data_IF_832774292060
#
_entry.id   IF_832774292060
#
_cell.length_a   1.000
_cell.length_b   1.000
_cell.length_c   1.000
_cell.angle_alpha   90.00
_cell.angle_beta   90.00
_cell.angle_gamma   90.00
#
_symmetry.space_group_name_H-M   'P 1'
#
loop_
_entity.id
_entity.type
_entity.pdbx_description
1 polymer ?
#
# COMPACT_ATOMS: atom_id res chain seq x y z
N UNK A 1 1.51 -2.21 -44.55
CA UNK A 1 1.42 -0.99 -43.19
C UNK A 1 1.95 -2.02 -42.05
N UNK A 2 2.82 -1.81 -42.24
CA UNK A 2 3.51 -2.34 -41.16
C UNK A 2 3.81 -1.60 -39.20
N UNK A 3 3.98 -2.22 -38.49
CA UNK A 3 3.81 -1.90 -37.21
C UNK A 3 4.50 -1.18 -36.49
N UNK A 4 5.35 0.13 -37.20
CA UNK A 4 6.49 0.81 -37.09
C UNK A 4 5.80 2.29 -36.61
N UNK A 5 5.70 3.03 -35.35
CA UNK A 5 5.40 3.95 -34.65
C UNK A 5 5.19 4.21 -33.32
N UNK A 6 5.69 3.10 -32.58
CA UNK A 6 5.80 3.90 -31.44
C UNK A 6 7.29 3.04 -31.21
N UNK A 7 8.27 2.94 -31.57
CA UNK A 7 9.87 2.93 -31.08
C UNK A 7 10.76 4.46 -31.58
N UNK A 8 10.29 5.43 -31.46
CA UNK A 8 11.04 6.42 -31.45
C UNK A 8 12.40 6.74 -30.40
N UNK A 9 13.45 5.98 -30.82
CA UNK A 9 14.33 5.79 -30.13
C UNK A 9 15.60 7.28 -29.79
N UNK A 10 14.57 7.85 -29.08
CA UNK A 10 15.41 9.31 -29.28
C UNK A 10 14.88 9.54 -27.47
N UNK A 11 15.21 8.78 -26.05
CA UNK A 11 15.20 8.92 -25.23
C UNK A 11 16.67 9.46 -24.24
N UNK A 12 17.23 9.16 -24.94
CA UNK A 12 19.23 10.09 -24.36
C UNK A 12 19.31 11.22 -24.64
N UNK A 13 19.36 11.75 -25.61
CA UNK A 13 19.73 13.11 -25.95
C UNK A 13 19.04 14.77 -25.97
N UNK A 14 17.58 14.54 -25.11
CA UNK A 14 16.45 15.37 -25.67
C UNK A 14 16.21 15.52 -23.91
N UNK A 15 16.22 14.43 -23.05
CA UNK A 15 16.27 14.54 -21.47
C UNK A 15 16.67 15.54 -20.80
N UNK A 16 18.07 15.93 -21.26
CA UNK A 16 19.20 17.04 -20.89
C UNK A 16 18.66 18.21 -21.05
N UNK A 17 17.79 18.60 -22.14
CA UNK A 17 17.57 20.08 -22.39
C UNK A 17 16.06 20.45 -21.48
N UNK A 18 15.45 19.34 -21.85
CA UNK A 18 14.12 19.44 -20.81
C UNK A 18 14.02 19.57 -20.06
N UNK A 19 14.76 18.66 -18.91
CA UNK A 19 15.33 18.71 -17.39
C UNK A 19 15.55 20.36 -16.64
N UNK A 20 16.30 20.73 -17.82
CA UNK A 20 16.79 22.16 -17.68
C UNK A 20 15.68 23.64 -17.71
N UNK A 21 14.82 23.08 -18.85
CA UNK A 21 13.53 23.82 -18.97
C UNK A 21 12.21 23.53 -18.08
N UNK A 22 11.93 22.45 -17.22
CA UNK A 22 11.54 22.29 -16.18
C UNK A 22 11.98 22.75 -14.67
N UNK A 23 13.12 22.79 -14.89
CA UNK A 23 13.90 23.61 -14.03
C UNK A 23 13.43 25.65 -13.78
N UNK A 24 13.74 25.92 -15.09
CA UNK A 24 13.48 27.15 -15.43
C UNK A 24 11.30 27.95 -15.38
N UNK A 25 10.88 26.68 -15.12
CA UNK A 25 9.76 27.39 -14.58
C UNK A 25 9.30 26.95 -13.41
N UNK A 26 10.11 27.86 -12.56
CA UNK A 26 9.33 27.69 -11.35
C UNK A 26 8.00 27.80 -10.79
N UNK A 27 7.46 26.71 -10.40
CA UNK A 27 6.03 26.33 -10.35
C UNK A 27 5.75 27.39 -9.29
N UNK A 28 4.58 28.66 -9.93
CA UNK A 28 4.40 29.67 -8.78
C UNK A 28 4.25 29.07 -7.72
N UNK A 29 4.97 29.82 -6.62
CA UNK A 29 5.16 30.08 -5.12
C UNK A 29 4.09 29.78 -4.74
N UNK A 30 4.12 28.80 -3.73
CA UNK A 30 2.73 27.94 -2.96
C UNK A 30 2.58 29.27 -2.04
N UNK A 31 1.87 30.40 -2.67
CA UNK A 31 1.01 31.03 -1.28
C UNK A 31 0.65 30.44 -0.31
N UNK A 32 0.76 31.03 0.87
CA UNK A 32 0.08 30.38 2.32
C UNK A 32 -1.12 30.02 1.90
N UNK A 33 -1.97 29.14 1.30
CA UNK A 33 -3.57 28.70 1.18
C UNK A 33 -3.48 28.67 2.65
N UNK A 34 -4.00 29.69 2.98
CA UNK A 34 -5.05 29.90 4.55
C UNK A 34 -6.25 29.40 4.02
N UNK A 35 -5.79 27.70 4.02
CA UNK A 35 -7.40 27.04 4.20
C UNK A 35 -7.49 26.65 5.31
N UNK A 36 -9.07 27.02 5.31
CA UNK A 36 -9.74 27.14 7.00
C UNK A 36 -9.71 25.95 8.10
N UNK A 37 -9.71 25.24 9.08
CA UNK A 37 -9.71 24.61 10.14
C UNK A 37 -11.26 23.90 9.36
N UNK A 38 -10.36 22.95 8.47
CA UNK A 38 -11.43 21.90 8.57
C UNK A 38 -11.23 21.05 9.68
N UNK A 39 -12.42 21.06 10.67
CA UNK A 39 -12.37 20.35 11.65
C UNK A 39 -12.06 18.89 11.35
N UNK A 40 -11.20 18.36 11.58
CA UNK A 40 -10.44 17.19 11.21
C UNK A 40 -11.14 16.51 12.51
N UNK A 41 -12.29 15.51 12.30
CA UNK A 41 -12.65 14.78 13.11
C UNK A 41 -11.57 13.36 12.88
N UNK A 42 -10.84 12.75 13.96
CA UNK A 42 -9.60 11.83 13.51
C UNK A 42 -10.06 10.76 12.97
N UNK A 43 -9.83 10.56 11.51
CA UNK A 43 -10.35 9.05 11.16
C UNK A 43 -10.36 8.20 11.43
N UNK A 44 -9.39 7.92 12.18
CA UNK A 44 -9.44 7.02 13.22
C UNK A 44 -10.62 6.87 14.70
N UNK A 45 -11.71 7.83 14.65
CA UNK A 45 -12.59 7.70 15.32
C UNK A 45 -13.82 6.90 14.41
N UNK A 46 -13.30 7.03 13.59
CA UNK A 46 -14.78 6.59 12.30
C UNK A 46 -14.02 5.21 12.12
N UNK A 47 -13.07 5.12 12.00
CA UNK A 47 -12.72 3.53 11.63
C UNK A 47 -12.77 2.98 13.05
N UNK A 48 -12.57 3.04 14.31
CA UNK A 48 -12.51 2.84 15.42
C UNK A 48 -14.16 2.52 15.37
N UNK A 49 -15.23 3.28 15.33
CA UNK A 49 -16.61 2.89 15.12
C UNK A 49 -17.02 2.04 14.46
N UNK A 50 -16.57 2.13 13.15
CA UNK A 50 -17.13 1.14 12.54
C UNK A 50 -16.17 -0.45 12.91
N UNK A 51 -15.44 -0.47 13.17
CA UNK A 51 -14.21 -1.72 13.58
C UNK A 51 -14.97 -2.29 14.72
N UNK A 52 -15.76 -1.90 15.70
CA UNK A 52 -16.26 -2.20 16.77
C UNK A 52 -17.67 -2.77 16.59
N UNK A 53 -18.70 -2.34 15.53
CA UNK A 53 -20.13 -3.25 15.31
C UNK A 53 -19.45 -4.51 14.56
N UNK A 54 -19.90 -5.61 14.93
CA UNK A 54 -19.80 -6.90 14.22
C UNK A 54 -20.85 -6.84 13.19
N UNK A 55 -20.53 -6.91 11.96
CA UNK A 55 -20.84 -6.70 10.61
C UNK A 55 -21.86 -7.79 10.67
N UNK A 56 -22.55 -7.69 11.48
CA UNK A 56 -23.86 -8.81 11.13
C UNK A 56 -24.30 -9.17 9.54
N UNK A 57 -24.35 -7.69 9.30
CA UNK A 57 -25.33 -7.96 8.22
C UNK A 57 -24.53 -9.00 6.99
N UNK A 58 -23.30 -9.52 7.11
CA UNK A 58 -22.94 -10.35 5.93
C UNK A 58 -23.49 -12.10 6.20
N UNK A 59 -24.32 -12.18 7.60
CA UNK A 59 -24.49 -13.67 7.78
C UNK A 59 -26.05 -13.83 7.32
N UNK A 60 -27.10 -12.98 7.15
CA UNK A 60 -28.06 -13.35 7.04
C UNK A 60 -28.55 -13.67 5.30
N UNK A 61 -28.27 -13.14 4.51
CA UNK A 61 -28.78 -13.80 3.13
C UNK A 61 -28.13 -15.05 1.62
N UNK A 62 -27.89 -15.80 3.25
CA UNK A 62 -26.90 -16.59 2.00
C UNK A 62 -27.82 -18.36 1.66
N UNK A 63 -28.86 -18.25 2.42
CA UNK A 63 -30.02 -19.52 2.21
C UNK A 63 -30.04 -20.94 1.24
N UNK A 64 -29.65 -19.72 0.24
CA UNK A 64 -29.92 -20.59 -1.32
C UNK A 64 -28.49 -20.80 -1.86
N UNK A 65 -27.26 -20.56 -1.43
CA UNK A 65 -26.14 -20.05 -2.57
C UNK A 65 -24.74 -20.84 -1.79
N UNK A 66 -24.27 -21.23 -2.59
CA UNK A 66 -23.23 -22.11 -2.06
C UNK A 66 -22.16 -21.12 -1.70
N UNK A 67 -21.44 -21.28 -0.59
CA UNK A 67 -20.35 -20.50 -0.11
C UNK A 67 -19.28 -20.07 -0.72
N UNK A 68 -18.94 -20.87 -1.49
CA UNK A 68 -17.90 -21.08 -2.70
C UNK A 68 -18.19 -19.61 -3.60
N UNK A 69 -19.31 -19.71 -3.96
CA UNK A 69 -20.24 -18.67 -5.18
C UNK A 69 -20.50 -17.53 -4.25
N UNK A 70 -20.26 -17.21 -3.59
CA UNK A 70 -20.17 -16.01 -2.53
C UNK A 70 -18.78 -15.39 -2.19
N UNK A 71 -18.22 -16.12 -2.22
CA UNK A 71 -17.04 -16.00 -2.07
C UNK A 71 -16.09 -15.32 -2.87
N UNK A 72 -16.48 -16.23 -4.28
CA UNK A 72 -16.06 -15.72 -5.95
C UNK A 72 -16.89 -14.62 -6.19
N UNK A 73 -18.09 -14.35 -5.51
CA UNK A 73 -18.53 -12.56 -6.08
C UNK A 73 -17.38 -11.89 -5.16
N UNK A 74 -17.64 -12.17 -4.16
CA UNK A 74 -16.78 -11.36 -3.38
C UNK A 74 -15.22 -10.31 -3.91
N UNK A 75 -14.67 -12.23 -4.73
CA UNK A 75 -13.13 -11.66 -5.32
C UNK A 75 -12.93 -10.93 -6.39
N UNK A 76 -14.40 -11.43 -7.24
CA UNK A 76 -14.21 -10.59 -8.44
C UNK A 76 -14.44 -9.08 -8.35
N UNK A 77 -15.60 -8.84 -7.37
CA UNK A 77 -15.93 -7.64 -6.65
C UNK A 77 -14.94 -6.76 -6.50
N UNK A 78 -13.86 -7.33 -5.58
CA UNK A 78 -13.03 -6.97 -4.80
C UNK A 78 -11.55 -6.31 -6.16
N UNK A 79 -11.53 -7.45 -7.19
CA UNK A 79 -10.58 -6.90 -8.24
C UNK A 79 -10.57 -5.75 -9.21
N UNK A 80 -12.02 -5.59 -9.03
CA UNK A 80 -12.68 -4.43 -9.86
C UNK A 80 -12.05 -3.03 -8.86
N UNK A 81 -12.52 -2.91 -7.69
CA UNK A 81 -12.20 -2.44 -6.84
C UNK A 81 -10.88 -1.99 -6.46
N UNK A 82 -9.81 -3.17 -6.91
CA UNK A 82 -8.22 -3.14 -6.47
C UNK A 82 -8.37 -2.33 -7.55
N UNK A 83 -8.63 -2.39 -8.96
CA UNK A 83 -8.08 -1.65 -10.72
C UNK A 83 -8.36 -0.46 -10.16
N UNK A 84 -9.49 -0.07 -10.02
CA UNK A 84 -9.82 1.64 -9.69
C UNK A 84 -9.20 1.86 -9.10
N UNK A 85 -8.64 1.70 -7.85
CA UNK A 85 -7.86 2.29 -6.39
C UNK A 85 -6.57 2.47 -6.72
N UNK A 86 -6.06 1.48 -7.79
CA UNK A 86 -4.48 1.62 -8.30
C UNK A 86 -4.23 2.75 -9.22
N UNK A 87 -5.01 2.69 -9.82
CA UNK A 87 -5.28 3.40 -11.27
C UNK A 87 -5.47 4.72 -10.90
N UNK A 88 -5.87 5.43 -9.60
CA UNK A 88 -6.11 6.69 -9.83
C UNK A 88 -4.89 7.43 -8.76
N UNK A 89 -3.68 7.32 -9.13
CA UNK A 89 -2.89 7.82 -8.22
C UNK A 89 -1.63 8.75 -9.61
N UNK A 90 -0.97 9.15 -9.01
CA UNK A 90 -0.46 10.42 -9.98
C UNK A 90 0.82 9.88 -10.13
N UNK A 91 1.69 10.05 -11.23
CA UNK A 91 2.91 9.38 -11.67
C UNK A 91 3.70 9.52 -10.52
N UNK A 92 4.07 10.58 -10.14
CA UNK A 92 5.57 10.89 -8.71
C UNK A 92 5.01 9.77 -7.81
N UNK A 93 3.98 8.69 -8.18
CA UNK A 93 3.80 7.96 -6.67
C UNK A 93 3.91 6.65 -7.03
N UNK A 94 4.28 5.88 -8.25
CA UNK A 94 4.23 4.75 -8.23
C UNK A 94 5.33 4.29 -7.76
N UNK A 95 6.82 4.37 -8.15
CA UNK A 95 7.86 3.95 -6.46
C UNK A 95 7.26 4.24 -5.11
N UNK A 96 6.87 5.12 -4.36
CA UNK A 96 5.98 4.67 -3.20
C UNK A 96 4.91 3.78 -3.14
N UNK A 97 4.08 3.51 -3.94
CA UNK A 97 2.53 2.60 -4.58
C UNK A 97 3.33 1.32 -4.23
N UNK A 98 4.56 1.06 -4.98
CA UNK A 98 5.26 -0.20 -5.28
C UNK A 98 5.59 -0.73 -3.88
N UNK A 99 5.96 0.40 -2.88
CA UNK A 99 6.35 -0.10 -1.32
C UNK A 99 5.08 -0.47 -0.83
N UNK A 100 3.62 0.31 -1.11
CA UNK A 100 2.89 -0.05 -0.26
C UNK A 100 2.15 -0.93 -0.64
N UNK A 101 2.39 -1.39 -1.94
CA UNK A 101 1.32 -3.12 -2.37
C UNK A 101 2.10 -4.08 -1.80
N UNK A 102 3.39 -3.79 -1.55
CA UNK A 102 4.67 -4.99 -0.84
C UNK A 102 3.67 -5.13 0.75
N UNK A 103 3.80 -3.82 1.41
CA UNK A 103 3.16 -4.02 2.50
C UNK A 103 1.91 -4.68 2.58
N UNK A 104 0.61 -4.65 1.54
CA UNK A 104 -0.28 -4.77 1.44
C UNK A 104 -0.47 -6.69 1.39
N UNK A 105 0.54 -7.16 0.63
CA UNK A 105 0.70 -8.41 0.30
C UNK A 105 0.49 -9.17 2.28
N UNK A 106 1.27 -8.69 2.81
CA UNK A 106 1.21 -9.17 4.24
C UNK A 106 0.27 -9.49 5.18
N UNK A 107 -1.11 -9.15 4.54
CA UNK A 107 -2.17 -10.16 4.75
C UNK A 107 -2.51 -11.22 5.00
N UNK A 108 -1.24 -12.32 4.63
CA UNK A 108 -0.95 -13.60 5.04
C UNK A 108 -0.75 -13.93 6.69
N UNK A 109 0.00 -12.74 7.14
CA UNK A 109 -0.34 -13.44 8.64
C UNK A 109 -1.35 -13.83 9.12
N UNK A 110 -2.17 -13.61 8.54
CA UNK A 110 -3.80 -13.84 9.50
C UNK A 110 -3.91 -15.67 9.11
N UNK A 111 -3.49 -15.88 7.62
CA UNK A 111 -3.47 -16.94 7.34
C UNK A 111 -2.49 -18.10 8.25
N UNK A 112 -1.29 -17.39 8.35
CA UNK A 112 -0.11 -17.69 9.19
C UNK A 112 -0.36 -18.04 10.52
N UNK A 113 -1.38 -17.07 11.78
CA UNK A 113 -2.24 -16.64 12.82
C UNK A 113 -3.13 -18.19 13.07
N UNK A 114 -3.98 -18.46 11.86
CA UNK A 114 -5.07 -19.33 12.03
C UNK A 114 -4.32 -21.08 11.87
N UNK A 115 -3.00 -20.77 11.36
CA UNK A 115 -2.39 -22.25 11.16
C UNK A 115 -2.03 -22.64 12.35
N UNK A 116 -1.15 -21.58 12.98
CA UNK A 116 -0.43 -21.67 14.06
C UNK A 116 -1.57 -22.03 15.43
N UNK A 117 -2.80 -21.63 15.65
CA UNK A 117 -4.01 -21.13 16.31
C UNK A 117 -4.56 -22.98 16.43
N UNK A 118 -4.88 -23.00 15.64
CA UNK A 118 -5.37 -24.58 15.12
C UNK A 118 -3.95 -25.43 15.55
N UNK A 119 -3.20 -25.19 15.35
CA UNK A 119 -2.75 -26.61 15.60
C UNK A 119 -1.64 -26.20 17.13
N UNK A 120 -2.41 -25.51 18.14
CA UNK A 120 -2.18 -25.10 19.42
C UNK A 120 -2.84 -25.98 19.84
N UNK A 121 -4.23 -25.99 19.46
CA UNK A 121 -5.56 -26.80 19.86
C UNK A 121 -5.48 -28.40 19.42
N UNK A 122 -4.75 -28.75 18.34
CA UNK A 122 -4.62 -30.36 18.06
C UNK A 122 -3.52 -30.96 18.47
N UNK A 123 -2.77 -31.76 19.12
CA UNK A 123 -2.11 -32.20 20.01
C UNK A 123 -1.62 -33.08 18.77
N UNK A 124 -1.68 -33.55 17.35
CA UNK A 124 -1.24 -34.68 16.35
C UNK A 124 -0.53 -33.69 15.55
N UNK A 125 -0.53 -32.29 15.43
CA UNK A 125 0.24 -32.01 14.21
C UNK A 125 1.53 -31.53 14.28
N UNK A 126 2.84 -31.68 14.77
CA UNK A 126 4.06 -31.24 14.64
C UNK A 126 4.53 -30.63 13.35
N UNK A 127 3.91 -31.48 12.56
CA UNK A 127 4.47 -30.62 10.82
C UNK A 127 3.65 -28.86 10.64
N UNK A 128 2.17 -29.15 11.21
CA UNK A 128 1.78 -27.89 11.02
C UNK A 128 2.00 -26.72 12.12
N UNK A 129 2.63 -27.33 13.02
CA UNK A 129 3.73 -25.92 13.94
C UNK A 129 4.44 -25.50 13.27
N UNK A 130 5.80 -26.51 12.42
CA UNK A 130 6.92 -26.21 12.27
C UNK A 130 6.27 -24.74 10.93
N UNK A 131 5.14 -25.38 9.98
CA UNK A 131 5.23 -24.71 8.57
C UNK A 131 4.44 -23.64 9.21
N UNK A 132 3.18 -23.48 10.30
CA UNK A 132 3.09 -22.14 10.68
C UNK A 132 4.26 -20.86 11.72
N UNK A 133 4.73 -21.56 12.28
CA UNK A 133 5.72 -20.90 12.89
C UNK A 133 6.98 -20.51 11.54
N UNK A 134 7.09 -21.16 10.62
CA UNK A 134 8.08 -20.51 9.20
C UNK A 134 7.18 -19.37 8.56
N UNK A 135 5.67 -20.00 7.94
CA UNK A 135 5.06 -19.09 7.54
C UNK A 135 4.82 -17.67 8.47
N UNK A 136 4.37 -17.69 9.46
CA UNK A 136 4.85 -16.62 10.23
C UNK A 136 5.62 -15.50 10.28
N UNK A 137 6.96 -16.35 10.46
CA UNK A 137 7.98 -15.64 10.34
C UNK A 137 8.83 -14.73 9.30
N UNK A 138 8.47 -15.51 7.79
CA UNK A 138 8.24 -15.00 6.63
C UNK A 138 7.36 -14.02 6.51
N UNK A 139 6.03 -13.75 7.17
CA UNK A 139 5.47 -12.64 7.24
C UNK A 139 5.73 -11.58 7.80
N UNK A 140 6.10 -11.73 8.84
CA UNK A 140 6.97 -10.55 9.56
C UNK A 140 8.03 -10.17 8.71
N UNK A 141 8.97 -10.84 8.29
CA UNK A 141 9.40 -10.31 7.26
C UNK A 141 9.06 -9.06 6.33
N UNK A 142 7.86 -9.79 5.46
CA UNK A 142 7.01 -8.55 4.72
C UNK A 142 6.63 -7.33 5.04
N UNK A 143 6.15 -7.62 6.43
CA UNK A 143 5.40 -6.90 7.33
C UNK A 143 7.15 -5.70 7.50
N UNK A 144 7.61 -5.69 8.14
CA UNK A 144 9.15 -5.23 7.97
C UNK A 144 9.85 -4.50 7.09
N UNK A 145 9.86 -4.92 6.24
CA UNK A 145 10.46 -5.15 5.14
C UNK A 145 9.91 -4.02 4.08
N UNK A 146 8.56 -3.74 4.12
CA UNK A 146 7.91 -3.10 3.58
C UNK A 146 7.94 -2.14 3.81
N UNK A 147 8.01 -1.72 5.17
CA UNK A 147 7.95 -0.15 5.97
C UNK A 147 9.61 -0.12 6.08
N UNK A 148 10.45 -0.50 6.34
CA UNK A 148 11.79 -0.35 6.19
C UNK A 148 11.96 0.67 4.65
N UNK A 149 12.01 -0.27 3.45
CA UNK A 149 11.77 0.21 2.25
C UNK A 149 11.21 1.28 2.18
N UNK A 150 9.88 2.12 2.38
CA UNK A 150 9.45 3.13 2.30
C UNK A 150 9.85 4.04 3.58
N UNK A 151 10.48 3.97 4.32
CA UNK A 151 11.14 4.72 5.21
C UNK A 151 12.09 5.26 4.75
N UNK A 152 13.37 4.36 3.86
CA UNK A 152 14.71 4.96 3.14
C UNK A 152 14.33 5.96 2.36
N UNK A 153 13.32 5.30 1.17
CA UNK A 153 12.51 6.25 0.24
C UNK A 153 12.43 7.67 1.11
N UNK A 154 11.57 7.67 2.10
CA UNK A 154 11.02 8.90 2.33
C UNK A 154 12.14 10.23 3.58
N UNK A 155 13.00 9.30 3.57
CA UNK A 155 14.41 9.84 4.57
C UNK A 155 14.94 10.32 3.71
N UNK A 156 15.41 10.45 2.34
CA UNK A 156 15.65 11.32 1.80
C UNK A 156 15.03 12.49 1.24
N UNK A 157 13.98 12.87 1.68
CA UNK A 157 13.27 14.16 1.45
C UNK A 157 13.20 15.13 2.58
N UNK A 158 13.90 14.40 3.68
CA UNK A 158 14.22 15.18 4.55
C UNK A 158 15.60 15.75 4.43
N UNK A 159 15.43 17.07 4.19
CA UNK A 159 16.75 18.33 4.23
C UNK A 159 17.56 17.92 5.21
N UNK A 160 18.79 17.60 5.32
CA UNK A 160 19.57 17.63 6.39
C UNK A 160 19.94 19.21 6.39
N UNK A 161 19.55 18.72 8.30
CA UNK A 161 19.63 20.28 9.00
C UNK A 161 21.28 21.04 8.31
N UNK A 162 21.08 21.98 7.67
CA UNK A 162 22.69 22.54 7.68
C UNK A 162 23.07 22.68 9.13
N UNK A 163 24.31 22.58 9.36
CA UNK A 163 24.89 22.73 10.06
C UNK A 163 25.34 24.28 10.66
N UNK A 164 24.77 24.56 11.90
CA UNK A 164 24.77 26.04 12.55
C UNK A 164 26.31 26.43 12.53
N UNK A 165 26.05 27.43 11.57
CA UNK A 165 27.40 28.06 11.46
C UNK A 165 27.19 29.48 12.93
N UNK A 166 28.50 28.54 13.64
CA UNK A 166 28.85 29.38 14.94
C UNK A 166 29.78 30.19 14.45
N UNK A 167 29.50 31.64 13.94
CA UNK A 167 30.50 32.55 13.31
C UNK A 167 30.85 33.45 15.21
N UNK A 168 31.72 33.80 14.98
CA UNK A 168 32.76 34.54 16.13
C UNK A 168 32.83 33.88 17.62
#
# INVERSE_FOLDING_TARGET
MTFDRVRDDNWGINMSNEAVRQALHPTPDPSPRRGGELKRVPVSLICLLLALTPTTAFAAEGALISPSVYEFMVFVIAVFVGYYVVWSVTPALHTPLMSVTNAISSVIVVGALLAVGVSLTSSDSSIAKVFGFLALTMASVNIFGGFLVTNRMLAMYKKKDAPAKKDG
#
